data_IF_444545025517
#
_entry.id   IF_444545025517
#
_cell.length_a   1.000
_cell.length_b   1.000
_cell.length_c   1.000
_cell.angle_alpha   90.00
_cell.angle_beta   90.00
_cell.angle_gamma   90.00
#
_symmetry.space_group_name_H-M   'P 1'
#
loop_
_entity.id
_entity.type
_entity.pdbx_description
1 polymer ?
#
# COMPACT_ATOMS: atom_id res chain seq x y z
N UNK A 1 4.48 -19.91 24.05
CA UNK A 1 4.51 -19.63 22.55
C UNK A 1 5.31 -20.84 22.03
N UNK A 2 4.83 -21.53 21.06
CA UNK A 2 6.33 -22.93 20.31
C UNK A 2 6.54 -22.10 19.14
N UNK A 3 7.56 -20.74 19.18
CA UNK A 3 7.82 -20.44 18.44
C UNK A 3 9.60 -21.36 17.92
N UNK A 4 9.71 -21.73 16.62
CA UNK A 4 11.28 -22.28 16.10
C UNK A 4 12.24 -21.43 16.82
N UNK A 5 13.29 -21.98 17.49
CA UNK A 5 14.59 -21.37 17.95
C UNK A 5 15.35 -20.59 16.80
N UNK A 6 15.24 -21.52 15.72
CA UNK A 6 15.77 -21.14 14.54
C UNK A 6 15.22 -20.90 13.05
N UNK A 7 15.26 -20.48 11.83
CA UNK A 7 14.41 -20.63 11.06
C UNK A 7 14.68 -21.61 10.48
N UNK A 8 13.14 -22.16 10.35
CA UNK A 8 13.44 -23.13 9.29
C UNK A 8 14.40 -22.64 7.72
N UNK A 9 15.16 -24.00 7.36
CA UNK A 9 16.08 -23.99 6.29
C UNK A 9 15.30 -23.53 4.98
N UNK A 10 15.37 -22.74 3.97
CA UNK A 10 14.14 -22.58 3.25
C UNK A 10 14.60 -23.70 2.08
N UNK A 11 13.28 -24.30 2.12
CA UNK A 11 13.23 -25.26 0.95
C UNK A 11 13.78 -24.85 -0.55
N UNK A 12 14.30 -26.09 -1.33
CA UNK A 12 15.10 -25.85 -2.13
C UNK A 12 13.89 -25.31 -3.12
N UNK A 13 14.44 -23.87 -4.35
CA UNK A 13 13.45 -23.25 -4.97
C UNK A 13 12.47 -23.93 -6.26
N UNK A 14 11.64 -24.45 -6.11
CA UNK A 14 11.35 -25.32 -7.17
C UNK A 14 10.74 -24.54 -8.22
N UNK A 15 11.73 -24.78 -9.62
CA UNK A 15 11.37 -23.96 -10.71
C UNK A 15 9.92 -24.09 -11.54
N UNK A 16 9.42 -25.26 -11.08
CA UNK A 16 8.18 -25.36 -11.48
C UNK A 16 6.62 -24.78 -10.71
N UNK A 17 7.17 -24.27 -9.13
CA UNK A 17 6.14 -23.79 -8.22
C UNK A 17 5.60 -22.67 -8.87
N UNK A 18 4.50 -22.37 -8.70
CA UNK A 18 3.95 -20.63 -8.83
C UNK A 18 4.43 -20.02 -7.46
N UNK A 19 4.72 -18.72 -8.19
CA UNK A 19 5.69 -17.95 -7.40
C UNK A 19 4.77 -17.61 -6.10
N UNK A 20 5.44 -17.61 -4.76
CA UNK A 20 4.35 -16.98 -3.74
C UNK A 20 5.29 -16.21 -2.76
N UNK A 21 4.85 -14.77 -2.72
CA UNK A 21 5.47 -13.54 -2.03
C UNK A 21 5.22 -13.77 -0.46
N UNK A 22 4.92 -15.30 -0.05
CA UNK A 22 4.52 -15.59 1.44
C UNK A 22 3.86 -14.89 2.03
N UNK A 23 3.04 -15.41 3.36
CA UNK A 23 1.53 -14.98 3.88
C UNK A 23 1.75 -13.28 4.31
N UNK A 24 3.42 -13.08 4.75
CA UNK A 24 3.27 -11.64 5.27
C UNK A 24 2.99 -10.46 4.62
N UNK A 25 3.61 -10.73 3.16
CA UNK A 25 3.68 -9.91 1.99
C UNK A 25 2.18 -9.76 1.16
N UNK A 26 1.42 -11.13 1.24
CA UNK A 26 0.12 -11.12 0.79
C UNK A 26 -1.41 -10.18 1.72
N UNK A 27 -0.52 -10.45 3.08
CA UNK A 27 -1.50 -9.72 3.89
C UNK A 27 -1.47 -8.47 3.69
N UNK A 28 -0.17 -7.82 3.75
CA UNK A 28 0.69 -5.99 3.52
C UNK A 28 -0.18 -5.76 1.88
N UNK A 29 -0.07 -6.42 1.11
CA UNK A 29 -0.81 -6.46 -0.08
C UNK A 29 -1.88 -6.50 -0.19
N UNK A 30 -2.95 -7.45 0.41
CA UNK A 30 -4.18 -7.09 0.56
C UNK A 30 -5.10 -6.01 0.97
N UNK A 31 -3.97 -5.90 2.03
CA UNK A 31 -4.30 -4.23 3.12
C UNK A 31 -4.27 -3.59 2.12
N UNK A 32 -2.91 -2.77 1.18
CA UNK A 32 -2.69 -2.09 0.48
C UNK A 32 -4.06 -1.66 -0.62
N UNK A 33 -4.37 -3.14 -1.48
CA UNK A 33 -5.41 -2.98 -2.33
C UNK A 33 -6.89 -2.84 -1.82
N UNK A 34 -6.88 -2.36 -0.54
CA UNK A 34 -7.87 -2.02 -0.11
C UNK A 34 -7.72 -0.56 0.92
N UNK A 35 -6.79 -0.17 0.63
CA UNK A 35 -6.29 1.05 1.06
C UNK A 35 -7.46 2.69 0.96
N UNK A 36 -8.44 2.54 -0.04
CA UNK A 36 -9.63 3.02 -0.03
C UNK A 36 -11.02 3.08 0.83
N UNK A 37 -10.57 1.70 1.26
CA UNK A 37 -11.70 1.24 2.12
C UNK A 37 -11.60 0.75 3.57
N UNK A 38 -10.45 1.22 4.17
CA UNK A 38 -10.12 1.49 5.21
C UNK A 38 -10.32 1.89 6.28
N UNK A 39 -10.13 1.83 7.96
CA UNK A 39 -10.17 2.60 8.92
C UNK A 39 -9.53 3.36 9.35
N UNK A 40 -9.29 4.53 9.53
CA UNK A 40 -7.46 5.42 9.55
C UNK A 40 -6.77 5.26 10.42
N UNK A 41 -7.08 3.87 11.86
CA UNK A 41 -6.03 3.11 12.24
C UNK A 41 -5.30 2.25 11.65
N UNK A 42 -5.87 1.50 10.47
CA UNK A 42 -5.32 0.69 10.23
C UNK A 42 -4.62 0.83 8.75
N UNK A 43 -4.56 1.90 8.24
CA UNK A 43 -4.26 2.45 7.04
C UNK A 43 -2.62 2.88 7.64
N UNK A 44 -2.06 3.52 8.47
CA UNK A 44 -1.07 3.95 8.92
C UNK A 44 0.24 2.77 9.19
N UNK A 45 -0.50 1.50 9.48
CA UNK A 45 0.39 0.36 10.22
C UNK A 45 0.72 -0.03 8.95
N UNK A 46 -0.26 -0.01 7.52
CA UNK A 46 0.36 -1.16 6.50
C UNK A 46 1.12 -0.36 5.97
N UNK A 47 1.61 0.54 5.20
CA UNK A 47 2.08 1.60 5.10
C UNK A 47 3.54 1.66 5.41
N UNK A 48 3.56 2.04 6.76
CA UNK A 48 4.79 2.76 7.49
C UNK A 48 5.55 1.16 7.42
N UNK A 49 5.22 0.03 8.03
CA UNK A 49 5.46 -1.34 7.64
C UNK A 49 6.41 -1.76 6.23
N UNK A 50 5.82 -1.60 5.38
CA UNK A 50 6.03 -1.39 3.91
C UNK A 50 7.38 -0.44 3.46
N UNK A 51 6.91 1.05 4.03
CA UNK A 51 8.01 1.49 4.10
C UNK A 51 9.13 1.36 4.51
N UNK A 52 9.52 0.71 5.90
CA UNK A 52 10.04 -0.02 6.83
C UNK A 52 10.88 -1.45 5.57
N UNK A 53 10.04 -1.81 4.70
CA UNK A 53 10.39 -2.77 4.30
C UNK A 53 11.28 -2.18 2.56
N UNK A 54 10.68 -1.52 2.46
CA UNK A 54 11.67 -0.67 0.99
C UNK A 54 12.61 0.11 1.11
N UNK A 55 12.70 0.07 3.00
CA UNK A 55 14.62 0.60 3.20
C UNK A 55 15.47 -0.88 3.50
N UNK A 56 14.82 -2.01 3.76
CA UNK A 56 15.58 -2.91 3.74
C UNK A 56 16.42 -3.05 3.01
N UNK A 57 18.05 -3.33 3.25
CA UNK A 57 18.96 -3.88 2.23
C UNK A 57 19.22 -5.10 2.23
N UNK A 58 18.00 -5.31 1.17
CA UNK A 58 18.34 -6.85 1.03
C UNK A 58 17.65 -7.00 -1.10
N UNK A 59 18.71 -7.86 -1.63
CA UNK A 59 18.49 -7.05 -3.41
C UNK A 59 17.11 -6.90 -3.80
N UNK A 60 16.85 -8.06 -3.66
CA UNK A 60 15.40 -9.08 -4.93
C UNK A 60 14.25 -8.15 -4.09
N UNK A 61 14.28 -7.93 -2.49
CA UNK A 61 12.79 -6.72 -2.13
C UNK A 61 12.77 -5.53 -2.38
N UNK A 62 13.84 -4.92 -2.33
CA UNK A 62 13.71 -3.06 -3.41
C UNK A 62 13.32 -3.70 -4.82
N UNK A 63 13.30 -4.39 -5.23
CA UNK A 63 12.85 -4.79 -6.89
C UNK A 63 11.64 -5.15 -6.58
N UNK A 64 11.27 -5.91 -6.09
CA UNK A 64 9.45 -6.63 -5.69
C UNK A 64 8.63 -5.50 -5.34
N UNK A 65 9.20 -4.29 -4.36
CA UNK A 65 8.64 -3.07 -4.01
C UNK A 65 8.43 -1.63 -4.95
N UNK A 66 9.41 -1.74 -5.41
CA UNK A 66 10.10 -0.11 -6.17
C UNK A 66 9.87 0.03 -7.37
N UNK A 67 10.09 -1.45 -8.13
CA UNK A 67 10.57 -2.03 -9.38
C UNK A 67 9.47 -1.74 -10.27
N UNK A 68 9.15 -0.38 -10.85
CA UNK A 68 7.73 -0.68 -11.92
C UNK A 68 8.47 -1.35 -13.01
N UNK A 69 9.57 -1.55 -13.34
CA UNK A 69 9.72 -2.71 -14.88
C UNK A 69 10.03 -4.17 -14.53
N UNK A 70 9.65 -4.34 -13.34
CA UNK A 70 9.99 -5.89 -13.01
C UNK A 70 9.34 -6.81 -13.94
N UNK A 71 9.14 -8.04 -14.61
CA UNK A 71 8.84 -8.56 -14.90
C UNK A 71 7.87 -10.07 -14.04
N UNK A 72 6.65 -9.80 -13.78
CA UNK A 72 5.97 -10.85 -13.13
C UNK A 72 5.29 -11.77 -13.97
N UNK A 73 5.18 -12.57 -13.36
CA UNK A 73 4.53 -13.63 -13.93
C UNK A 73 3.54 -13.55 -13.83
N UNK A 74 2.80 -14.28 -14.54
CA UNK A 74 1.05 -14.36 -14.93
C UNK A 74 0.21 -14.50 -13.18
N UNK A 75 -0.69 -13.49 -13.02
CA UNK A 75 -1.32 -13.69 -11.22
C UNK A 75 -0.15 -13.36 -10.51
N UNK A 76 0.77 -13.09 -10.87
CA UNK A 76 1.78 -12.52 -10.07
C UNK A 76 1.52 -10.82 -9.34
N UNK A 77 1.83 -10.27 -8.46
CA UNK A 77 1.26 -8.63 -8.42
C UNK A 77 2.28 -8.39 -7.50
N UNK A 78 3.31 -6.99 -7.97
CA UNK A 78 4.19 -6.04 -6.99
C UNK A 78 3.67 -5.05 -5.99
N UNK A 79 4.30 -4.59 -5.30
CA UNK A 79 3.47 -3.02 -4.57
C UNK A 79 3.32 -1.92 -5.92
N UNK A 80 4.05 -1.59 -6.99
CA UNK A 80 3.82 -1.10 -7.89
C UNK A 80 2.77 -1.54 -8.74
N UNK A 81 1.99 -2.83 -9.06
CA UNK A 81 1.11 -3.06 -9.66
C UNK A 81 -0.52 -3.08 -8.59
N UNK A 82 -0.47 -2.74 -7.66
CA UNK A 82 -1.30 -3.04 -6.66
C UNK A 82 -1.82 -1.44 -6.76
N UNK A 83 -0.62 -0.21 -6.48
CA UNK A 83 -0.61 1.14 -6.35
C UNK A 83 -1.63 1.48 -7.62
N UNK A 84 -0.81 0.89 -9.02
CA UNK A 84 -1.83 1.35 -10.21
C UNK A 84 -3.32 0.91 -9.97
N UNK A 85 -3.20 -0.36 -9.60
CA UNK A 85 -4.87 -0.78 -9.48
C UNK A 85 -5.77 0.18 -8.69
N UNK A 86 -4.98 0.30 -7.51
CA UNK A 86 -5.39 1.53 -6.38
C UNK A 86 -6.05 2.85 -7.33
N UNK A 87 -4.97 3.18 -7.76
CA UNK A 87 -4.76 4.44 -8.95
C UNK A 87 -6.23 4.62 -9.74
N UNK A 88 -6.55 3.41 -10.76
CA UNK A 88 -7.41 2.85 -11.13
C UNK A 88 -9.01 3.01 -10.74
N UNK A 89 -8.84 1.95 -9.82
CA UNK A 89 -10.07 2.50 -9.11
C UNK A 89 -10.39 3.39 -8.44
N UNK A 90 -9.70 4.41 -7.65
CA UNK A 90 -9.59 5.62 -6.97
C UNK A 90 -10.42 6.58 -8.26
N UNK A 91 -9.41 6.80 -9.48
CA UNK A 91 -10.18 7.33 -10.67
C UNK A 91 -11.58 6.91 -10.92
N UNK A 92 -11.99 5.52 -11.10
CA UNK A 92 -13.31 5.24 -11.34
C UNK A 92 -14.47 5.77 -10.04
N UNK A 93 -14.02 6.29 -9.22
CA UNK A 93 -14.91 6.20 -7.63
C UNK A 93 -14.85 7.87 -7.83
N UNK A 94 -13.71 8.31 -8.24
CA UNK A 94 -13.66 9.54 -8.05
C UNK A 94 -14.92 10.59 -9.32
N UNK A 95 -15.32 9.80 -10.22
CA UNK A 95 -16.36 10.21 -11.54
C UNK A 95 -17.51 10.48 -11.06
N UNK A 96 -17.61 9.46 -10.06
CA UNK A 96 -19.31 9.67 -9.50
C UNK A 96 -19.51 10.59 -8.08
N UNK A 97 -18.38 10.86 -7.60
CA UNK A 97 -18.25 11.50 -6.31
C UNK A 97 -18.77 13.46 -6.95
N UNK A 98 -19.92 13.76 -6.45
CA UNK A 98 -19.67 15.45 -6.94
C UNK A 98 -18.65 16.29 -5.86
N UNK A 99 -17.99 17.04 -6.59
CA UNK A 99 -17.37 18.72 -5.90
C UNK A 99 -16.21 17.51 -5.17
N UNK A 100 -15.47 16.32 -5.33
CA UNK A 100 -14.49 16.19 -5.13
C UNK A 100 -13.72 16.60 -4.57
N UNK A 101 -13.35 17.89 -5.41
CA UNK A 101 -11.98 18.46 -4.75
C UNK A 101 -12.27 19.37 -3.58
N UNK A 102 -13.17 19.60 -3.53
CA UNK A 102 -13.61 20.61 -2.09
C UNK A 102 -13.98 19.40 -1.19
N UNK A 103 -14.19 18.25 -1.14
CA UNK A 103 -14.15 17.33 -0.17
C UNK A 103 -13.26 17.03 0.15
N UNK A 104 -12.22 16.50 -1.01
CA UNK A 104 -10.78 16.34 -0.49
C UNK A 104 -9.78 17.10 0.48
N UNK A 105 -10.32 18.16 0.23
CA UNK A 105 -9.64 19.54 1.21
C UNK A 105 -10.02 19.71 2.30
N UNK A 106 -11.46 19.43 2.31
CA UNK A 106 -12.08 19.44 3.95
C UNK A 106 -11.48 18.60 4.56
N UNK A 107 -11.25 17.14 4.02
CA UNK A 107 -10.90 15.80 5.36
C UNK A 107 -9.40 16.06 5.62
N UNK A 108 -8.28 16.58 4.55
CA UNK A 108 -7.03 17.21 4.64
C UNK A 108 -6.89 18.15 6.06
N UNK A 109 -7.63 19.32 5.82
CA UNK A 109 -8.19 20.28 7.16
C UNK A 109 -8.96 19.29 8.43
N UNK A 110 -9.62 18.78 8.18
CA UNK A 110 -10.38 17.78 9.56
C UNK A 110 -8.80 16.56 10.00
N UNK A 111 -7.94 16.31 9.45
CA UNK A 111 -6.74 15.36 9.86
C UNK A 111 -5.57 16.20 10.30
N UNK A 112 -5.50 17.50 9.66
CA UNK A 112 -4.47 18.29 10.30
C UNK A 112 -5.21 19.02 11.37
N UNK A 113 -6.62 19.06 12.09
CA UNK A 113 -6.96 19.45 13.25
C UNK A 113 -7.49 20.69 13.21
N UNK A 114 -7.76 21.35 12.04
CA UNK A 114 -8.13 22.53 11.31
C UNK A 114 -9.52 22.80 11.46
N UNK A 115 -10.66 21.59 11.50
CA UNK A 115 -11.47 21.77 11.53
C UNK A 115 -11.96 20.98 11.78
N UNK A 116 -13.49 20.96 12.74
CA UNK A 116 -14.13 19.87 13.42
C UNK A 116 -14.45 18.73 12.28
N UNK A 117 -14.41 17.74 12.76
CA UNK A 117 -14.80 16.06 12.21
C UNK A 117 -16.49 16.33 11.97
N UNK A 118 -16.66 16.91 11.22
CA UNK A 118 -18.03 16.72 10.38
C UNK A 118 -18.32 15.36 9.53
N UNK A 119 -19.60 14.55 9.91
CA UNK A 119 -19.72 13.52 8.57
C UNK A 119 -19.46 13.82 7.91
N UNK A 120 -19.66 13.67 6.36
CA UNK A 120 -19.58 13.98 5.48
C UNK A 120 -19.73 12.29 4.53
N UNK A 121 -19.95 12.72 3.10
CA UNK A 121 -20.42 11.16 2.54
C UNK A 121 -18.83 10.94 1.32
N UNK A 122 -18.41 9.89 1.63
CA UNK A 122 -16.93 9.32 1.16
C UNK A 122 -15.77 10.21 2.00
N UNK A 123 -16.19 9.88 3.66
CA UNK A 123 -14.96 10.57 4.46
C UNK A 123 -13.85 9.62 3.88
N UNK A 124 -14.41 7.81 4.44
CA UNK A 124 -13.02 7.07 4.10
C UNK A 124 -12.81 7.01 3.21
N UNK A 125 -13.22 7.24 2.15
CA UNK A 125 -11.95 7.04 0.40
C UNK A 125 -11.43 8.50 0.77
N UNK A 126 -11.99 9.54 0.73
CA UNK A 126 -10.83 10.88 0.79
C UNK A 126 -9.78 10.66 1.88
N UNK A 127 -9.74 10.09 3.19
CA UNK A 127 -9.22 9.53 3.60
C UNK A 127 -7.93 8.52 3.46
N UNK A 128 -8.65 7.66 2.90
CA UNK A 128 -7.41 6.43 2.14
C UNK A 128 -7.20 7.10 1.07
N UNK A 129 -7.28 8.41 0.10
CA UNK A 129 -6.39 8.89 -0.63
C UNK A 129 -5.28 9.63 0.22
N UNK A 130 -5.92 10.67 1.13
CA UNK A 130 -4.59 10.76 1.59
C UNK A 130 -3.50 10.29 2.19
N UNK A 131 -3.70 9.31 2.74
CA UNK A 131 -2.63 8.30 3.74
C UNK A 131 -1.75 7.95 2.04
N UNK A 132 -2.57 7.20 1.40
CA UNK A 132 -1.80 6.99 -0.33
C UNK A 132 -1.00 7.89 -0.82
N UNK A 133 -1.47 9.30 -0.99
CA UNK A 133 -0.69 10.00 -1.25
C UNK A 133 0.89 10.24 -0.23
N UNK A 134 0.47 10.34 0.76
CA UNK A 134 1.86 10.38 1.97
C UNK A 134 2.77 9.08 1.79
N UNK A 135 2.09 7.88 1.42
CA UNK A 135 2.60 6.92 1.46
C UNK A 135 3.90 6.92 -0.02
N UNK A 136 2.93 7.46 -1.26
CA UNK A 136 3.26 7.43 -2.59
C UNK A 136 4.92 8.72 -2.23
N UNK A 137 4.21 9.62 -1.95
CA UNK A 137 5.75 10.14 -1.69
C UNK A 137 6.85 9.76 -1.11
N UNK A 138 6.51 9.02 0.28
CA UNK A 138 7.81 8.15 1.14
C UNK A 138 7.87 7.43 0.25
N UNK A 139 7.60 6.81 -0.42
CA UNK A 139 8.32 5.56 -1.64
C UNK A 139 9.23 6.07 -2.66
N UNK A 140 8.46 7.61 -3.42
CA UNK A 140 9.34 8.05 -3.96
C UNK A 140 10.75 9.01 -3.70
N UNK A 141 10.43 9.30 -1.70
CA UNK A 141 11.94 9.31 -1.00
C UNK A 141 12.77 8.34 -1.18
N UNK A 142 12.21 7.37 -0.78
CA UNK A 142 13.21 5.71 -0.62
C UNK A 142 13.82 5.74 -1.30
N UNK A 143 13.16 5.59 -2.80
CA UNK A 143 13.96 4.97 -4.12
C UNK A 143 14.88 6.14 -4.72
N UNK A 144 14.72 7.61 -4.39
CA UNK A 144 15.64 8.50 -4.57
C UNK A 144 16.83 8.05 -4.32
N UNK A 145 16.86 7.89 -3.08
CA UNK A 145 18.11 7.71 -1.84
C UNK A 145 18.97 6.67 -2.35
N UNK A 146 18.41 5.75 -3.19
CA UNK A 146 19.51 4.41 -3.36
C UNK A 146 19.75 4.83 -4.82
#
# INVERSE_FOLDING_TARGET
WGWPPAPRPLDACHPEGTFYEGHFLKVLFDRMAQILDQVLGCLGIGTSVLSRLATFPHPHLHEYLLDPYLNLAPGCRSLFSILVRVIGDLMQRLQRVPHFRAKLLLVRRQLMGLVPGEQMDHTMLFKGVVVLEEFCKELAAIALVK
#
